data_IF_861774049252
#
_entry.id   IF_861774049252
#
_cell.length_a   1.000
_cell.length_b   1.000
_cell.length_c   1.000
_cell.angle_alpha   90.00
_cell.angle_beta   90.00
_cell.angle_gamma   90.00
#
_symmetry.space_group_name_H-M   'P 1'
#
loop_
_entity.id
_entity.type
_entity.pdbx_description
1 polymer ?
#
# COMPACT_ATOMS: atom_id res chain seq x y z
N UNK A 1 -20.52 -6.86 4.84
CA UNK A 1 -20.89 -6.07 4.12
C UNK A 1 -20.44 -4.85 4.21
N UNK A 2 -21.80 -4.36 5.37
CA UNK A 2 -22.37 -3.11 5.65
C UNK A 2 -21.00 -2.20 6.35
N UNK A 3 -20.17 -3.14 6.86
CA UNK A 3 -18.99 -2.74 7.53
C UNK A 3 -17.37 -1.92 6.63
N UNK A 4 -17.45 -2.28 5.22
CA UNK A 4 -16.59 -2.54 4.76
C UNK A 4 -17.16 -0.70 3.59
N UNK A 5 -17.92 -0.21 4.00
CA UNK A 5 -18.54 0.96 3.27
C UNK A 5 -18.72 1.87 4.25
N UNK A 6 -17.89 1.37 5.52
CA UNK A 6 -17.80 2.33 6.83
C UNK A 6 -16.34 3.46 6.58
N UNK A 7 -16.44 4.88 6.54
CA UNK A 7 -16.02 5.78 6.24
C UNK A 7 -14.43 5.56 6.71
N UNK A 8 -14.39 5.49 7.95
CA UNK A 8 -13.41 4.98 8.75
C UNK A 8 -12.89 3.71 7.87
N UNK A 9 -13.41 2.48 7.39
CA UNK A 9 -12.81 1.63 6.86
C UNK A 9 -11.86 2.00 5.66
N UNK A 10 -12.40 2.48 4.88
CA UNK A 10 -11.80 3.73 4.00
C UNK A 10 -10.86 4.26 4.34
N UNK A 11 -11.20 4.86 5.24
CA UNK A 11 -9.76 5.98 5.93
C UNK A 11 -8.70 5.36 5.93
N UNK A 12 -8.70 3.86 7.10
CA UNK A 12 -7.42 3.34 7.37
C UNK A 12 -6.94 2.07 6.06
N UNK A 13 -7.92 1.92 5.28
CA UNK A 13 -7.56 0.55 4.28
C UNK A 13 -6.75 1.94 3.00
N UNK A 14 -6.89 2.99 2.70
CA UNK A 14 -6.37 3.97 2.27
C UNK A 14 -5.22 4.83 2.75
N UNK A 15 -5.03 4.89 4.27
CA UNK A 15 -3.42 4.56 5.14
C UNK A 15 -2.81 3.67 4.46
N UNK A 16 -3.25 2.27 4.86
CA UNK A 16 -2.35 1.36 5.05
C UNK A 16 -1.91 0.84 3.51
N UNK A 17 -2.65 1.28 2.41
CA UNK A 17 -2.86 0.91 1.12
C UNK A 17 -0.98 2.05 0.65
N UNK A 18 -1.43 3.39 0.95
CA UNK A 18 -0.01 4.55 0.88
C UNK A 18 0.88 4.28 1.62
N UNK A 19 0.85 3.69 2.90
CA UNK A 19 1.84 2.84 3.48
C UNK A 19 3.08 1.90 3.03
N UNK A 20 1.97 0.71 2.67
CA UNK A 20 2.39 -0.25 1.78
C UNK A 20 3.34 0.34 0.40
N UNK A 21 1.98 1.28 -0.54
CA UNK A 21 3.55 1.76 -1.31
C UNK A 21 4.44 2.53 -0.90
N UNK A 22 4.50 3.36 -0.05
CA UNK A 22 5.93 3.82 0.51
C UNK A 22 6.82 2.44 0.59
N UNK A 23 6.92 1.83 1.47
CA UNK A 23 7.49 0.78 1.81
C UNK A 23 7.83 0.06 0.62
N UNK A 24 7.35 -0.46 -0.25
CA UNK A 24 7.36 -0.54 -1.39
C UNK A 24 8.88 0.00 -2.54
N UNK A 25 8.47 1.24 -2.13
CA UNK A 25 9.54 2.33 -2.63
C UNK A 25 10.59 2.22 -2.24
N UNK A 26 10.66 2.51 -1.02
CA UNK A 26 12.05 2.44 0.07
C UNK A 26 12.28 1.34 -0.80
N UNK A 27 11.67 0.21 -0.54
CA UNK A 27 12.65 -1.51 -1.00
C UNK A 27 13.46 -1.11 -2.25
N UNK A 28 12.64 -0.64 -3.32
CA UNK A 28 12.66 -1.11 -4.28
C UNK A 28 14.31 0.48 -5.39
N UNK A 29 14.26 1.37 -4.29
CA UNK A 29 15.64 2.19 -4.09
C UNK A 29 16.43 2.23 -3.45
N UNK A 30 16.50 0.91 -2.25
CA UNK A 30 17.36 0.16 -1.12
C UNK A 30 18.18 -0.69 -2.30
N UNK A 31 17.71 -1.33 -3.38
CA UNK A 31 18.25 -2.37 -3.90
C UNK A 31 19.37 -2.45 -5.03
N UNK A 32 19.61 -0.86 -5.27
CA UNK A 32 20.52 -0.49 -6.10
C UNK A 32 21.08 0.86 -7.14
N UNK A 33 20.12 1.66 -6.41
CA UNK A 33 20.46 3.05 -6.97
C UNK A 33 20.98 3.99 -5.94
N UNK A 34 22.11 4.16 -6.55
CA UNK A 34 22.86 5.33 -5.60
C UNK A 34 22.84 6.85 -5.82
N UNK A 35 22.29 7.24 -6.48
CA UNK A 35 21.48 8.40 -6.83
C UNK A 35 20.42 8.47 -7.37
N UNK A 36 19.09 9.67 -7.12
CA UNK A 36 18.26 10.13 -7.74
C UNK A 36 17.80 9.92 -9.47
N UNK A 37 19.02 9.97 -10.25
CA UNK A 37 18.58 9.48 -11.51
C UNK A 37 18.95 8.17 -12.08
N UNK A 38 19.63 7.61 -11.02
CA UNK A 38 19.93 6.24 -11.73
C UNK A 38 18.01 5.23 -11.17
N UNK A 39 17.26 5.90 -10.20
CA UNK A 39 16.15 5.13 -10.23
C UNK A 39 15.43 5.11 -11.38
N UNK A 40 14.56 3.83 -11.63
CA UNK A 40 13.42 3.58 -12.87
C UNK A 40 12.36 4.09 -11.90
N UNK A 41 12.10 5.31 -12.17
CA UNK A 41 10.82 5.50 -12.03
C UNK A 41 9.80 4.98 -12.63
N UNK A 42 9.36 4.28 -13.78
CA UNK A 42 8.61 3.77 -14.56
C UNK A 42 8.43 2.42 -13.35
N UNK A 43 9.80 1.77 -13.22
CA UNK A 43 9.11 0.74 -12.55
C UNK A 43 8.92 0.70 -11.36
N UNK A 44 9.57 1.69 -10.39
CA UNK A 44 9.08 2.12 -9.19
C UNK A 44 7.87 2.43 -9.03
N UNK A 45 7.34 3.25 -9.95
CA UNK A 45 5.31 3.51 -9.91
C UNK A 45 4.95 2.26 -10.17
N UNK A 46 5.22 1.58 -11.11
CA UNK A 46 4.46 0.38 -10.93
C UNK A 46 4.49 -0.77 -10.21
N UNK A 47 5.73 -0.98 -9.60
CA UNK A 47 5.70 -1.86 -8.45
C UNK A 47 4.58 -0.78 -7.24
N UNK A 48 5.04 0.04 -7.18
CA UNK A 48 4.34 0.33 -5.65
C UNK A 48 2.54 0.71 -5.77
N UNK A 49 2.12 0.43 -6.89
CA UNK A 49 1.26 0.95 -7.65
C UNK A 49 0.33 -0.62 -7.41
N UNK A 50 0.87 -1.85 -7.81
CA UNK A 50 1.03 -3.34 -7.89
C UNK A 50 0.88 -3.57 -5.81
N UNK A 51 1.52 -2.86 -5.25
CA UNK A 51 2.07 -3.18 -3.99
C UNK A 51 0.32 -2.04 -3.07
N UNK A 52 0.09 -1.55 -3.44
CA UNK A 52 -1.45 -0.25 -3.24
C UNK A 52 -2.62 -1.43 -3.50
N UNK A 53 -2.87 -1.76 -4.98
CA UNK A 53 -3.58 -2.56 -5.50
C UNK A 53 -3.72 -4.03 -3.79
N UNK A 54 -2.71 -4.38 -3.84
CA UNK A 54 -2.49 -5.78 -3.20
C UNK A 54 -2.91 -5.21 -2.33
N UNK A 55 -2.86 -4.17 -1.43
CA UNK A 55 -3.26 -3.92 -0.24
C UNK A 55 -4.31 -3.57 0.29
N UNK A 56 -5.01 -3.41 -0.70
CA UNK A 56 -6.37 -2.99 -0.85
C UNK A 56 -7.18 -4.22 -0.73
N UNK A 57 -6.89 -5.18 -1.96
CA UNK A 57 -7.04 -6.88 -1.85
C UNK A 57 -7.13 -7.81 -0.76
N UNK A 58 -5.81 -7.61 0.27
CA UNK A 58 -5.82 -7.83 1.36
C UNK A 58 -6.92 -7.35 2.63
N UNK A 59 -7.11 -6.38 2.06
CA UNK A 59 -7.90 -5.54 3.09
C UNK A 59 -9.12 -6.23 3.53
N UNK A 60 -9.73 -6.45 1.89
CA UNK A 60 -11.05 -7.12 1.64
C UNK A 60 -11.01 -8.70 2.93
N UNK A 61 -10.17 -8.97 2.81
CA UNK A 61 -9.83 -10.17 3.91
C UNK A 61 -9.95 -10.04 5.25
N UNK A 62 -10.07 -8.60 5.99
CA UNK A 62 -9.92 -8.16 7.26
C UNK A 62 -9.02 -6.71 7.26
N UNK A 63 -9.67 -5.98 8.07
CA UNK A 63 -8.98 -5.12 8.33
C UNK A 63 -8.83 -4.60 9.84
N UNK A 64 -7.61 -5.28 10.54
CA UNK A 64 -7.56 -4.95 12.34
C UNK A 64 -7.47 -4.20 12.59
N UNK A 65 -7.18 -3.13 12.28
CA UNK A 65 -7.40 -1.50 12.41
C UNK A 65 -9.11 -1.06 12.78
N UNK A 66 -10.19 -1.46 12.12
CA UNK A 66 -11.39 -1.53 11.76
C UNK A 66 -12.22 -1.96 13.49
N UNK A 67 -11.78 -3.31 12.99
CA UNK A 67 -12.31 -4.62 13.94
C UNK A 67 -11.36 -5.50 14.87
N UNK A 68 -11.36 -4.55 15.74
CA UNK A 68 -10.19 -5.49 16.67
C UNK A 68 -10.33 -6.87 16.91
N UNK A 69 -11.61 -7.98 16.28
CA UNK A 69 -11.83 -9.41 16.59
C UNK A 69 -12.10 -9.70 15.31
N UNK A 70 -11.73 -9.08 14.15
CA UNK A 70 -11.49 -9.56 13.04
C UNK A 70 -10.49 -10.65 12.22
#
# INVERSE_FOLDING_TARGET
MNKLMSKDWWEKATVRAIKTAAEAAVAMIGTGAVGILSVDWVNLASVTCMAAVVSYLISLGGLPEVDPNA
#
